data_IF_081758128316
#
_entry.id   IF_081758128316
#
_cell.length_a   1.000
_cell.length_b   1.000
_cell.length_c   1.000
_cell.angle_alpha   90.00
_cell.angle_beta   90.00
_cell.angle_gamma   90.00
#
_symmetry.space_group_name_H-M   'P 1'
#
loop_
_entity.id
_entity.type
_entity.pdbx_description
1 polymer ?
#
# COMPACT_ATOMS: atom_id res chain seq x y z
N UNK A 1 2.80 42.38 1.63
CA UNK A 1 3.01 41.61 2.79
C UNK A 1 2.61 39.89 2.72
N UNK A 2 2.16 39.27 1.36
CA UNK A 2 1.87 37.79 1.41
C UNK A 2 2.93 37.12 1.03
N UNK A 3 3.95 37.51 0.98
CA UNK A 3 5.32 36.31 0.36
C UNK A 3 5.66 36.28 1.73
N UNK A 4 5.93 36.36 3.24
CA UNK A 4 6.21 35.85 4.58
C UNK A 4 5.75 34.60 5.13
N UNK A 5 4.46 34.33 4.96
CA UNK A 5 4.19 33.20 5.29
C UNK A 5 3.90 32.23 4.32
N UNK A 6 4.59 32.16 3.54
CA UNK A 6 4.45 30.91 2.29
C UNK A 6 6.08 30.22 2.96
N UNK A 7 7.18 31.19 3.45
CA UNK A 7 8.20 30.40 4.08
C UNK A 7 8.43 29.69 5.10
N UNK A 8 7.00 29.42 5.82
CA UNK A 8 6.76 28.70 7.03
C UNK A 8 6.86 27.17 6.47
N UNK A 9 7.39 26.30 6.23
CA UNK A 9 7.08 24.52 6.08
C UNK A 9 5.96 24.22 6.74
N UNK A 10 4.82 24.58 7.52
CA UNK A 10 4.18 24.32 8.03
C UNK A 10 2.97 25.00 7.49
N UNK A 11 3.16 26.28 7.29
CA UNK A 11 1.69 26.89 6.56
C UNK A 11 1.72 26.53 5.29
N UNK A 12 3.13 26.05 4.63
CA UNK A 12 2.87 26.20 3.12
C UNK A 12 2.44 24.33 2.70
N UNK A 13 3.00 23.60 4.01
CA UNK A 13 2.30 22.25 3.93
C UNK A 13 0.61 22.25 4.64
N UNK A 14 -0.22 23.12 5.36
CA UNK A 14 -1.41 23.20 6.01
C UNK A 14 -2.13 23.58 4.83
N UNK A 15 -1.70 24.54 3.57
CA UNK A 15 -1.91 25.10 2.65
C UNK A 15 -2.39 23.86 1.61
N UNK A 16 -1.30 23.18 1.05
CA UNK A 16 -1.32 22.30 0.74
C UNK A 16 -2.16 21.05 1.07
N UNK A 17 -2.20 20.50 2.38
CA UNK A 17 -3.27 19.80 2.81
C UNK A 17 -4.68 20.32 2.10
N UNK A 18 -4.74 21.05 2.90
CA UNK A 18 -6.36 22.38 2.35
C UNK A 18 -6.65 22.35 1.04
N UNK A 19 -5.85 22.76 -0.20
CA UNK A 19 -5.85 22.54 -1.74
C UNK A 19 -6.15 21.10 -1.79
N UNK A 20 -5.06 20.39 -1.50
CA UNK A 20 -5.40 18.58 -2.06
C UNK A 20 -6.86 18.10 -1.37
N UNK A 21 -7.36 18.88 -0.38
CA UNK A 21 -8.59 17.83 -0.21
C UNK A 21 -9.53 18.84 -0.79
N UNK A 22 -9.57 19.74 -1.20
CA UNK A 22 -10.53 20.62 -2.43
C UNK A 22 -10.64 20.03 -4.04
N UNK A 23 -9.64 19.21 -4.33
CA UNK A 23 -9.24 18.89 -5.74
C UNK A 23 -8.62 20.08 -6.30
N UNK A 24 -7.98 20.91 -5.97
CA UNK A 24 -7.44 22.39 -6.35
C UNK A 24 -6.01 21.72 -6.25
N UNK A 25 -5.20 20.99 -6.95
CA UNK A 25 -4.34 19.86 -7.03
C UNK A 25 -3.19 20.90 -7.63
N UNK A 26 -3.81 22.18 -8.60
CA UNK A 26 -2.78 23.34 -9.26
C UNK A 26 -2.54 24.25 -8.62
N UNK A 27 -3.25 24.88 -7.71
CA UNK A 27 -2.95 25.31 -6.55
C UNK A 27 -2.31 25.06 -5.32
N UNK A 28 -2.04 23.28 -5.44
CA UNK A 28 -1.79 23.09 -4.19
C UNK A 28 0.37 22.69 -4.97
N UNK A 29 0.19 21.92 -6.30
CA UNK A 29 1.41 22.34 -7.03
C UNK A 29 2.10 23.40 -6.78
N UNK A 30 1.67 24.56 -7.26
CA UNK A 30 2.28 25.97 -6.84
C UNK A 30 2.36 26.22 -6.00
N UNK A 31 1.97 25.52 -4.63
CA UNK A 31 2.82 26.06 -3.03
C UNK A 31 3.65 25.76 -3.01
N UNK A 32 3.85 24.35 -2.74
CA UNK A 32 4.85 23.26 -2.67
C UNK A 32 5.88 23.99 -3.80
N UNK A 33 5.73 24.23 -4.93
CA UNK A 33 6.80 24.98 -5.82
C UNK A 33 7.78 26.28 -5.48
N UNK A 34 6.83 26.86 -5.17
CA UNK A 34 6.83 28.28 -4.03
C UNK A 34 7.61 27.76 -3.05
N UNK A 35 7.22 27.31 -1.89
CA UNK A 35 8.17 26.74 -0.75
C UNK A 35 9.57 27.18 -0.80
N UNK A 36 10.44 27.29 -0.18
CA UNK A 36 11.58 27.42 -0.20
C UNK A 36 12.50 26.35 0.01
N UNK A 37 11.87 26.06 1.56
CA UNK A 37 11.96 25.02 1.95
C UNK A 37 11.17 23.41 1.76
N UNK A 38 11.37 22.92 0.89
CA UNK A 38 10.12 21.82 1.08
C UNK A 38 10.60 20.35 1.67
N UNK A 39 9.80 19.71 3.09
CA UNK A 39 10.61 18.60 3.58
C UNK A 39 9.23 17.35 3.18
N UNK A 40 10.06 16.26 3.78
CA UNK A 40 9.69 15.02 3.46
C UNK A 40 7.65 15.26 3.12
N UNK A 41 7.35 15.58 4.27
CA UNK A 41 6.09 16.07 4.99
C UNK A 41 4.91 16.91 3.48
N UNK A 42 5.65 17.68 3.48
CA UNK A 42 4.85 18.09 2.17
C UNK A 42 5.18 17.71 0.85
N UNK A 43 5.90 17.34 0.59
CA UNK A 43 6.06 15.42 -0.34
C UNK A 43 4.84 14.87 -0.55
N UNK A 44 4.92 14.20 0.74
CA UNK A 44 3.58 13.00 1.20
C UNK A 44 2.50 13.07 1.14
N UNK A 45 2.47 14.92 1.75
CA UNK A 45 1.28 15.35 1.38
C UNK A 45 0.38 15.59 0.39
N UNK A 46 1.33 15.87 -0.89
CA UNK A 46 0.98 15.99 -2.35
C UNK A 46 0.53 14.27 -2.63
N UNK A 47 1.27 13.77 -2.47
CA UNK A 47 1.36 12.27 -2.40
C UNK A 47 0.16 11.57 -2.41
N UNK A 48 -0.19 11.77 -0.92
CA UNK A 48 -1.26 11.23 -0.10
C UNK A 48 -2.44 11.70 -1.18
N UNK A 49 -2.67 12.95 -1.46
CA UNK A 49 -3.77 13.83 -1.84
C UNK A 49 -4.47 12.95 -3.51
N UNK A 50 -2.94 12.89 -4.47
CA UNK A 50 -3.57 12.51 -5.62
C UNK A 50 -3.96 10.99 -5.82
N UNK A 51 -2.94 10.39 -5.00
CA UNK A 51 -3.15 8.79 -4.80
C UNK A 51 -4.87 8.90 -4.05
N UNK A 52 -5.15 9.31 -2.96
CA UNK A 52 -6.58 9.15 -2.48
C UNK A 52 -8.04 9.40 -3.67
N UNK A 53 -7.62 10.71 -4.70
CA UNK A 53 -8.16 11.31 -5.67
C UNK A 53 -7.78 9.86 -7.16
N UNK A 54 -7.60 8.76 -7.06
CA UNK A 54 -7.40 8.12 -7.94
C UNK A 54 -6.09 8.60 -9.36
N UNK A 55 -5.62 9.90 -8.94
CA UNK A 55 -4.63 10.86 -9.68
C UNK A 55 -3.37 9.43 -10.01
N UNK A 56 -3.30 8.50 -10.53
CA UNK A 56 -2.04 7.79 -9.93
C UNK A 56 -1.24 8.25 -10.66
N UNK A 57 -0.47 8.93 -12.24
CA UNK A 57 0.04 9.63 -12.80
C UNK A 57 0.49 10.47 -12.02
N UNK A 58 -0.65 11.37 -11.72
CA UNK A 58 0.45 12.79 -11.20
C UNK A 58 0.62 12.55 -9.87
N UNK A 59 0.78 11.75 -8.82
CA UNK A 59 0.84 10.57 -7.67
C UNK A 59 2.25 10.31 -7.96
N UNK A 60 2.70 9.28 -8.52
CA UNK A 60 3.86 8.85 -9.26
C UNK A 60 5.19 10.43 -9.70
N UNK A 61 4.16 11.17 -10.68
CA UNK A 61 4.87 12.42 -11.19
C UNK A 61 5.77 12.92 -9.92
N UNK A 62 4.55 13.65 -8.65
CA UNK A 62 5.52 14.00 -7.41
C UNK A 62 6.32 13.05 -6.78
N UNK A 63 6.32 12.28 -6.51
CA UNK A 63 7.00 11.10 -6.63
C UNK A 63 8.73 10.98 -6.52
N UNK A 64 8.17 11.11 -7.89
CA UNK A 64 9.70 10.87 -8.74
C UNK A 64 10.45 12.11 -8.76
N UNK A 65 9.66 13.51 -8.90
CA UNK A 65 10.57 15.05 -8.00
C UNK A 65 11.02 14.63 -7.26
N UNK A 66 9.91 13.77 -6.14
CA UNK A 66 10.41 14.18 -4.59
C UNK A 66 12.03 13.90 -4.67
N UNK A 67 12.16 12.13 -5.16
CA UNK A 67 13.57 11.90 -5.23
C UNK A 67 14.68 12.31 -5.99
N UNK A 68 14.09 13.14 -7.77
CA UNK A 68 14.53 13.82 -7.88
C UNK A 68 15.89 15.53 -7.36
N UNK A 69 14.74 15.87 -6.63
CA UNK A 69 15.12 16.62 -5.31
C UNK A 69 15.65 16.10 -4.34
N UNK A 70 16.32 14.88 -4.45
CA UNK A 70 17.08 14.20 -3.42
C UNK A 70 17.00 14.16 -1.80
N UNK A 71 14.93 14.34 -1.83
CA UNK A 71 14.43 13.82 -0.18
C UNK A 71 13.74 12.52 -0.66
N UNK A 72 14.02 11.81 0.63
CA UNK A 72 13.60 10.59 0.77
C UNK A 72 11.89 10.09 0.78
N UNK A 73 11.74 9.76 -0.17
CA UNK A 73 10.34 9.15 0.61
C UNK A 73 10.24 8.48 1.90
N UNK A 74 9.42 8.29 2.54
CA UNK A 74 8.62 7.62 3.81
C UNK A 74 8.05 6.35 3.74
N UNK A 75 7.13 6.04 4.34
CA UNK A 75 6.13 4.91 4.94
C UNK A 75 5.17 5.14 4.10
N UNK A 76 4.61 6.29 4.12
CA UNK A 76 3.03 7.23 4.28
C UNK A 76 3.42 7.08 2.24
N UNK A 77 4.38 8.06 1.74
CA UNK A 77 4.77 7.96 0.49
C UNK A 77 4.54 6.54 0.35
N UNK A 78 5.04 5.91 -0.05
CA UNK A 78 5.02 4.34 -0.49
C UNK A 78 4.29 3.61 -0.16
N UNK A 79 2.99 3.39 0.51
CA UNK A 79 2.22 2.87 0.84
C UNK A 79 1.05 3.41 -0.05
N UNK A 80 1.01 4.69 -0.31
CA UNK A 80 -0.01 5.80 -1.14
C UNK A 80 0.57 5.74 -2.79
N UNK A 81 1.70 5.42 -3.09
CA UNK A 81 2.34 5.12 -4.56
C UNK A 81 1.81 3.58 -4.80
N UNK A 82 2.03 2.28 -4.07
CA UNK A 82 1.83 0.97 -4.06
C UNK A 82 0.29 0.88 -4.56
N UNK A 83 -0.46 1.69 -3.73
CA UNK A 83 -1.64 1.82 -4.46
C UNK A 83 -2.22 2.39 -5.52
N UNK A 84 -1.74 3.63 -6.05
CA UNK A 84 -1.74 4.42 -7.15
C UNK A 84 -0.85 3.50 -8.29
N UNK A 85 -0.06 2.70 -8.12
CA UNK A 85 0.46 1.18 -9.06
C UNK A 85 -0.64 0.11 -9.30
N UNK A 86 -1.26 -0.27 -8.22
CA UNK A 86 -2.11 -1.55 -8.45
C UNK A 86 -3.29 -0.92 -9.10
N UNK A 87 -3.56 0.28 -9.03
CA UNK A 87 -4.95 0.87 -9.72
C UNK A 87 -4.85 0.90 -11.11
N UNK A 88 -4.03 1.81 -11.52
CA UNK A 88 -4.13 2.18 -13.02
C UNK A 88 -2.23 1.75 -13.42
N UNK A 89 -0.96 2.10 -12.59
CA UNK A 89 0.25 1.63 -13.45
C UNK A 89 0.41 0.60 -13.77
N UNK A 90 0.45 0.02 -12.89
CA UNK A 90 0.74 -1.72 -13.34
C UNK A 90 2.28 -2.24 -12.76
N UNK A 91 2.37 -3.37 -13.45
CA UNK A 91 3.45 -4.28 -12.58
C UNK A 91 5.18 -3.30 -12.73
N UNK A 92 5.25 -2.19 -13.95
CA UNK A 92 6.53 -1.83 -13.65
C UNK A 92 6.49 -0.71 -13.01
N UNK A 93 5.79 0.24 -12.49
CA UNK A 93 6.12 1.40 -11.87
C UNK A 93 6.28 1.08 -10.46
N UNK A 94 5.13 -0.05 -9.96
CA UNK A 94 5.02 -1.03 -8.60
C UNK A 94 6.43 -1.53 -8.28
N UNK A 95 6.95 -2.29 -9.07
CA UNK A 95 8.36 -2.97 -9.00
C UNK A 95 9.27 -2.43 -9.06
N UNK A 96 9.33 -1.23 -9.82
CA UNK A 96 10.15 -0.02 -9.11
C UNK A 96 9.90 0.49 -8.02
N UNK A 97 8.86 0.78 -7.38
CA UNK A 97 8.76 1.51 -6.08
C UNK A 97 9.12 0.32 -5.34
N UNK A 98 8.61 -0.86 -5.26
CA UNK A 98 9.12 -2.00 -4.31
C UNK A 98 10.64 -2.18 -4.08
N UNK A 99 11.56 -1.76 -5.61
CA UNK A 99 12.77 -1.70 -5.48
C UNK A 99 13.20 -0.55 -4.82
N UNK A 100 13.13 0.29 -4.89
CA UNK A 100 13.05 1.56 -4.18
C UNK A 100 13.27 1.30 -1.99
N UNK A 101 11.77 0.64 -1.93
CA UNK A 101 11.70 0.12 -0.41
C UNK A 101 12.73 -0.50 -0.13
N UNK A 102 13.38 -1.25 -1.21
CA UNK A 102 14.55 -2.67 -0.45
C UNK A 102 15.69 -2.05 -0.13
N UNK A 103 15.88 -0.94 -1.29
CA UNK A 103 17.11 0.18 -0.96
C UNK A 103 16.99 0.55 0.19
N UNK A 104 16.24 1.26 0.79
CA UNK A 104 15.82 2.27 1.72
C UNK A 104 14.99 1.76 2.85
N UNK A 105 15.52 -0.07 2.30
CA UNK A 105 15.31 -0.98 4.11
C UNK A 105 13.74 -0.74 4.91
N UNK A 106 12.60 0.25 4.09
CA UNK A 106 11.55 0.34 4.26
C UNK A 106 10.78 -0.71 4.10
N UNK A 107 10.85 -1.46 3.36
CA UNK A 107 10.08 -2.96 3.15
C UNK A 107 10.23 -3.37 4.48
N UNK A 108 10.78 -3.29 5.34
CA UNK A 108 11.03 -4.00 6.93
C UNK A 108 10.10 -2.92 7.69
N UNK A 109 9.04 -2.00 6.93
CA UNK A 109 7.96 -1.78 7.58
C UNK A 109 6.97 -2.02 7.31
N UNK A 110 5.96 -2.94 8.37
CA UNK A 110 4.95 -3.76 8.28
C UNK A 110 3.62 -3.12 7.15
N UNK A 111 3.38 -1.73 7.34
CA UNK A 111 2.36 -1.10 6.43
C UNK A 111 3.17 -1.08 4.83
N UNK A 112 4.54 -0.74 4.79
CA UNK A 112 4.67 -0.75 3.52
C UNK A 112 4.62 -2.17 2.86
N UNK A 113 5.29 -3.42 3.71
CA UNK A 113 5.73 -4.65 3.36
C UNK A 113 3.99 -5.04 2.74
N UNK A 114 3.20 -4.79 3.61
CA UNK A 114 1.56 -5.39 3.68
C UNK A 114 0.86 -4.57 2.38
N UNK A 115 1.83 -3.60 1.74
CA UNK A 115 1.31 -2.63 0.56
C UNK A 115 1.69 -3.14 -0.75
N UNK A 116 3.26 -3.35 -0.76
CA UNK A 116 3.55 -4.42 -1.56
C UNK A 116 3.24 -5.92 -1.67
N UNK A 117 2.27 -6.49 -0.44
CA UNK A 117 1.46 -7.73 -1.03
C UNK A 117 0.59 -7.08 -1.43
N UNK A 118 0.00 -6.53 -1.15
CA UNK A 118 -1.42 -6.03 -1.79
C UNK A 118 -1.34 -5.32 -3.27
N UNK A 119 0.01 -4.60 -3.76
CA UNK A 119 0.15 -4.68 -5.07
C UNK A 119 -0.31 -5.67 -6.01
N UNK A 120 1.15 -6.46 -4.90
CA UNK A 120 1.34 -7.57 -6.25
C UNK A 120 -0.39 -8.42 -6.65
N UNK A 121 -0.59 -8.98 -5.47
CA UNK A 121 -1.68 -9.69 -5.48
C UNK A 121 -2.66 -9.06 -6.55
N UNK A 122 -3.09 -7.68 -6.60
CA UNK A 122 -4.02 -6.80 -7.66
C UNK A 122 -3.69 -6.47 -8.58
N UNK A 123 -2.31 -6.36 -9.17
CA UNK A 123 -2.08 -6.75 -10.66
C UNK A 123 -1.65 -8.45 -10.75
N UNK A 124 -2.27 -9.34 -10.69
CA UNK A 124 -2.09 -10.85 -10.84
C UNK A 124 -1.08 -11.62 -10.32
N UNK A 125 -0.10 -10.99 -10.31
CA UNK A 125 1.05 -11.24 -9.94
C UNK A 125 1.57 -12.74 -8.11
N UNK A 126 0.52 -13.24 -7.86
CA UNK A 126 0.54 -13.72 -6.51
C UNK A 126 2.04 -14.26 -6.26
N UNK A 127 2.54 -14.80 -6.92
CA UNK A 127 3.83 -15.40 -6.84
C UNK A 127 4.72 -14.16 -5.97
N UNK A 128 4.66 -13.09 -6.43
CA UNK A 128 6.14 -12.15 -6.32
C UNK A 128 4.91 -11.73 -4.89
N UNK A 129 4.08 -11.90 -4.59
CA UNK A 129 3.16 -11.07 -3.24
C UNK A 129 3.88 -12.50 -2.24
N UNK A 130 3.56 -13.74 -2.59
CA UNK A 130 3.90 -15.08 -1.94
C UNK A 130 5.39 -14.82 -1.45
N UNK A 131 6.67 -14.63 -2.13
CA UNK A 131 7.92 -14.24 -2.18
C UNK A 131 8.32 -13.21 -1.21
N UNK A 132 7.33 -12.10 -1.08
CA UNK A 132 7.11 -10.60 -0.08
C UNK A 132 6.71 -11.28 1.39
N UNK A 133 5.69 -12.17 0.96
CA UNK A 133 5.46 -12.98 2.38
C UNK A 133 6.40 -13.88 2.84
N UNK A 134 7.30 -14.62 2.37
CA UNK A 134 8.00 -16.05 2.57
C UNK A 134 9.30 -15.18 3.21
N UNK A 135 9.42 -13.97 2.77
CA UNK A 135 10.72 -13.38 3.13
C UNK A 135 10.20 -12.26 4.38
N UNK A 136 9.41 -12.52 4.95
CA UNK A 136 9.04 -11.88 5.79
C UNK A 136 9.58 -12.14 7.46
N UNK A 137 10.41 -11.53 7.97
CA UNK A 137 11.10 -11.14 9.25
C UNK A 137 9.97 -11.74 10.40
N UNK A 138 8.64 -10.89 9.85
CA UNK A 138 7.56 -11.42 11.24
C UNK A 138 6.23 -11.87 10.59
N UNK A 139 5.43 -12.38 10.93
CA UNK A 139 3.85 -12.60 10.36
C UNK A 139 2.80 -11.46 11.08
N UNK A 140 2.34 -11.15 10.59
CA UNK A 140 0.84 -10.58 11.22
C UNK A 140 -0.55 -10.85 10.51
N UNK A 141 -1.41 -10.72 11.16
CA UNK A 141 -3.31 -11.06 10.66
C UNK A 141 -2.77 -10.13 9.28
N UNK A 142 -2.25 -8.72 9.01
CA UNK A 142 -2.93 -8.59 7.91
C UNK A 142 -2.21 -9.29 6.78
N UNK A 143 -0.81 -9.54 6.47
CA UNK A 143 -0.25 -10.39 5.57
C UNK A 143 -0.75 -11.61 5.58
N UNK A 144 -1.32 -12.53 6.62
CA UNK A 144 -1.74 -13.75 6.37
C UNK A 144 -3.22 -13.31 5.81
N UNK A 145 -4.07 -12.71 6.10
CA UNK A 145 -5.16 -12.39 5.11
C UNK A 145 -5.22 -11.88 3.91
N UNK A 146 -4.15 -11.31 3.59
CA UNK A 146 -4.15 -10.79 2.06
C UNK A 146 -3.42 -11.54 1.58
N UNK A 147 -2.61 -12.72 1.80
CA UNK A 147 -2.19 -14.60 0.76
C UNK A 147 -3.69 -15.17 0.82
N UNK A 148 -3.74 -15.19 1.79
CA UNK A 148 -5.76 -15.84 2.19
C UNK A 148 -6.37 -15.78 0.94
N UNK A 149 -6.43 -14.43 0.99
CA UNK A 149 -7.59 -13.64 -0.15
C UNK A 149 -7.08 -13.82 -1.54
N UNK A 150 -5.98 -13.65 -1.59
CA UNK A 150 -5.23 -13.65 -3.04
C UNK A 150 -5.08 -15.03 -2.99
N UNK A 151 -5.40 -16.54 -3.23
CA UNK A 151 -5.19 -17.62 -3.01
C UNK A 151 -6.41 -17.60 -3.18
N UNK A 152 -8.25 -17.32 -2.50
CA UNK A 152 -9.22 -17.36 -2.85
C UNK A 152 -9.69 -16.96 -4.06
N UNK A 153 -9.00 -15.89 -4.16
CA UNK A 153 -9.56 -15.19 -5.56
C UNK A 153 -9.21 -15.55 -6.80
N UNK A 154 -7.95 -16.54 -6.89
CA UNK A 154 -7.44 -17.06 -8.01
C UNK A 154 -7.93 -18.50 -8.33
N UNK A 155 -8.58 -18.75 -7.07
CA UNK A 155 -9.54 -20.32 -7.14
C UNK A 155 -8.75 -21.44 -6.59
N UNK A 156 -7.26 -20.92 -5.66
CA UNK A 156 -6.52 -22.04 -5.11
C UNK A 156 -6.98 -22.36 -3.42
N UNK A 157 -8.52 -22.96 -3.87
CA UNK A 157 -8.62 -23.27 -1.82
C UNK A 157 -7.76 -23.90 -1.34
N UNK A 158 -6.69 -25.01 -2.04
CA UNK A 158 -5.90 -25.84 -0.78
C UNK A 158 -5.07 -24.83 -0.10
N UNK A 159 -4.96 -23.99 -1.20
CA UNK A 159 -3.25 -23.00 -0.04
C UNK A 159 -3.49 -22.09 0.33
N UNK A 160 -5.41 -21.68 -0.08
CA UNK A 160 -6.30 -20.53 1.24
C UNK A 160 -6.06 -21.17 2.46
N UNK A 161 -6.43 -22.37 2.66
CA UNK A 161 -6.62 -23.46 3.82
C UNK A 161 -5.31 -23.34 4.59
N UNK A 162 -4.41 -23.58 3.43
CA UNK A 162 -2.57 -24.18 4.32
C UNK A 162 -2.65 -23.32 4.67
N UNK A 163 -2.67 -21.33 4.37
CA UNK A 163 -2.11 -20.03 4.99
C UNK A 163 -2.79 -20.00 5.98
N UNK A 164 -4.39 -20.70 5.78
CA UNK A 164 -4.97 -20.52 7.70
C UNK A 164 -4.36 -21.20 8.32
N UNK A 165 -4.49 -22.71 8.12
CA UNK A 165 -3.83 -23.37 9.19
C UNK A 165 -2.16 -22.86 9.77
N UNK A 166 -1.57 -22.56 8.74
CA UNK A 166 -0.42 -22.09 8.93
C UNK A 166 -0.28 -20.31 10.31
N UNK A 167 -1.08 -19.73 9.78
CA UNK A 167 -1.55 -18.76 10.70
C UNK A 167 -1.95 -18.60 12.32
N UNK A 168 -3.02 -19.54 11.99
CA UNK A 168 -3.14 -19.99 13.42
C UNK A 168 -2.09 -21.14 13.80
N UNK A 169 -1.50 -22.35 13.57
CA UNK A 169 -0.63 -23.25 13.70
C UNK A 169 0.81 -22.87 14.61
N UNK A 170 1.21 -22.55 13.17
CA UNK A 170 2.73 -21.95 13.69
C UNK A 170 2.74 -20.71 13.86
N UNK A 171 2.09 -19.72 13.60
CA UNK A 171 2.38 -17.87 14.16
C UNK A 171 1.51 -17.93 15.25
N UNK A 172 0.31 -18.70 15.86
CA UNK A 172 -0.93 -18.55 16.69
C UNK A 172 -1.09 -17.22 16.26
N UNK A 173 -1.72 -16.33 15.30
CA UNK A 173 -2.26 -15.04 15.20
C UNK A 173 -3.69 -15.97 14.76
N UNK A 174 -4.94 -15.19 15.47
CA UNK A 174 -6.26 -15.29 15.54
C UNK A 174 -6.52 -14.46 14.40
N UNK A 175 -7.61 -15.56 13.79
CA UNK A 175 -8.36 -15.01 12.35
C UNK A 175 -9.46 -13.98 13.17
N UNK A 176 -9.61 -12.67 12.17
CA UNK A 176 -10.53 -11.76 12.39
C UNK A 176 -12.18 -12.25 11.08
N UNK A 177 -12.93 -11.32 11.51
CA UNK A 177 -13.93 -11.59 10.71
C UNK A 177 -13.50 -11.90 8.92
N UNK A 178 -12.79 -10.47 8.57
CA UNK A 178 -12.79 -10.11 7.23
C UNK A 178 -11.83 -11.83 6.72
N UNK A 179 -10.95 -12.45 7.36
CA UNK A 179 -9.86 -13.86 7.48
C UNK A 179 -10.97 -14.73 7.05
N UNK A 180 -12.20 -14.74 7.92
CA UNK A 180 -12.81 -15.99 7.97
C UNK A 180 -13.95 -15.78 6.87
N UNK A 181 -14.87 -14.47 6.21
CA UNK A 181 -15.51 -14.66 5.82
C UNK A 181 -14.57 -14.46 4.15
N UNK A 182 -13.59 -14.35 3.89
CA UNK A 182 -12.64 -14.60 3.19
C UNK A 182 -12.68 -16.01 2.77
N UNK A 183 -11.72 -17.00 3.91
CA UNK A 183 -11.98 -18.40 3.37
C UNK A 183 -13.25 -18.90 3.47
N UNK A 184 -14.47 -18.74 3.76
CA UNK A 184 -15.48 -19.09 4.11
C UNK A 184 -15.97 -18.71 1.84
N UNK A 185 -15.71 -17.80 1.38
CA UNK A 185 -16.04 -17.30 0.29
C UNK A 185 -15.28 -18.20 -0.61
N UNK A 186 -14.06 -18.74 -0.46
CA UNK A 186 -13.00 -19.83 -1.13
C UNK A 186 -13.65 -21.16 -1.34
N UNK A 187 -14.39 -21.59 -0.22
CA UNK A 187 -14.96 -22.76 -0.53
C UNK A 187 -15.96 -23.32 -0.51
N UNK A 188 -17.05 -22.26 -0.50
CA UNK A 188 -18.48 -22.15 -1.48
C UNK A 188 -17.96 -22.20 -2.91
N UNK A 189 -17.00 -21.46 -2.93
CA UNK A 189 -17.01 -21.44 -5.30
C UNK A 189 -16.54 -23.07 -5.35
N UNK A 190 -15.91 -23.94 -4.48
CA UNK A 190 -15.38 -25.33 -4.44
C UNK A 190 -16.59 -26.26 -4.14
N UNK A 191 -17.62 -25.76 -3.29
CA UNK A 191 -18.73 -26.64 -3.42
C UNK A 191 -18.49 -27.37 -1.59
N UNK A 192 -17.37 -27.08 -1.06
CA UNK A 192 -16.82 -28.19 0.13
C UNK A 192 -17.20 -26.94 1.66
N UNK A 193 -18.45 -26.51 1.39
CA UNK A 193 -19.26 -25.80 2.46
C UNK A 193 -19.25 -26.14 4.08
N UNK A 194 -19.03 -28.12 4.18
CA UNK A 194 -18.81 -28.59 5.30
C UNK A 194 -17.42 -28.25 5.89
N UNK A 195 -16.36 -28.58 4.90
CA UNK A 195 -15.07 -28.17 5.87
C UNK A 195 -14.49 -26.33 6.01
N UNK A 196 -15.73 -26.31 5.44
CA UNK A 196 -15.48 -24.45 5.98
C UNK A 196 -15.87 -24.16 7.32
N UNK A 197 -16.85 -24.93 7.41
CA UNK A 197 -17.73 -24.88 9.18
C UNK A 197 -16.49 -25.82 10.08
N UNK A 198 -15.66 -26.85 9.31
CA UNK A 198 -15.04 -27.62 10.71
C UNK A 198 -13.64 -26.81 10.82
N UNK A 199 -13.39 -25.90 9.79
CA UNK A 199 -12.48 -25.29 9.65
C UNK A 199 -11.86 -23.76 11.15
N UNK A 200 -13.80 -23.45 11.38
CA UNK A 200 -13.66 -22.24 12.06
C UNK A 200 -14.07 -22.92 13.51
N UNK A 201 -14.31 -23.99 13.79
CA UNK A 201 -13.90 -24.53 15.83
C UNK A 201 -12.72 -25.15 16.06
#
# INVERSE_FOLDING_TARGET
MKMGLLLNVFVGSSLISMYSKNDEFDTAIEILERMEEKDMFSWTTMIVGFSKRNKSFEAIGVFVRMLEEGMMAGEFALTSILKACASVLGFREGSQVHGYAIKTSLENDASVRASIMDFYVKIGDTFSARLVYDRSPYYDLVMCTVMIGAYAQNGNTELAIEMFHQMIREFKIFPNEFTLATLLASTAQTGDVILGLIYML
#
